data_IF_783958337617
#
_entry.id   IF_783958337617
#
_cell.length_a   1.000
_cell.length_b   1.000
_cell.length_c   1.000
_cell.angle_alpha   90.00
_cell.angle_beta   90.00
_cell.angle_gamma   90.00
#
_symmetry.space_group_name_H-M   'P 1'
#
loop_
_entity.id
_entity.type
_entity.pdbx_description
1 polymer ?
#
# COMPACT_ATOMS: atom_id res chain seq x y z
N UNK A 1 -9.08 -14.90 -37.75
CA UNK A 1 -9.11 -14.64 -39.24
C UNK A 1 -10.07 -15.58 -39.69
N UNK A 2 -10.48 -16.72 -39.92
CA UNK A 2 -11.08 -17.26 -40.32
C UNK A 2 -12.39 -17.51 -39.67
N UNK A 3 -12.91 -17.16 -38.47
CA UNK A 3 -14.02 -16.78 -37.50
C UNK A 3 -13.98 -15.62 -36.70
N UNK A 4 -14.99 -14.66 -37.33
CA UNK A 4 -14.67 -13.40 -36.58
C UNK A 4 -15.08 -13.68 -34.93
N UNK A 5 -16.20 -14.45 -34.86
CA UNK A 5 -16.81 -14.68 -33.58
C UNK A 5 -15.69 -15.37 -32.03
N UNK A 6 -14.73 -16.07 -32.83
CA UNK A 6 -13.36 -16.41 -32.40
C UNK A 6 -13.30 -15.85 -30.59
N UNK A 7 -13.26 -14.69 -30.94
CA UNK A 7 -13.01 -13.62 -29.45
C UNK A 7 -13.89 -13.85 -28.47
N UNK A 8 -15.18 -14.04 -28.70
CA UNK A 8 -16.66 -14.32 -27.69
C UNK A 8 -16.56 -15.83 -26.67
N UNK A 9 -16.12 -16.84 -27.43
CA UNK A 9 -16.03 -18.12 -26.79
C UNK A 9 -14.74 -18.46 -26.39
N UNK A 10 -13.55 -17.69 -27.39
CA UNK A 10 -11.99 -17.90 -26.52
C UNK A 10 -11.95 -17.69 -25.09
N UNK A 11 -12.17 -16.62 -24.51
CA UNK A 11 -11.83 -15.88 -23.45
C UNK A 11 -12.45 -16.81 -22.27
N UNK A 12 -13.91 -17.31 -22.39
CA UNK A 12 -14.32 -18.59 -21.35
C UNK A 12 -13.55 -19.60 -21.22
N UNK A 13 -13.13 -20.23 -22.36
CA UNK A 13 -12.10 -21.13 -22.00
C UNK A 13 -10.98 -21.43 -21.72
N UNK A 14 -10.10 -19.95 -21.60
CA UNK A 14 -8.87 -19.59 -21.85
C UNK A 14 -9.21 -19.42 -19.86
N UNK A 15 -10.55 -18.90 -19.58
CA UNK A 15 -10.30 -18.64 -18.37
C UNK A 15 -10.63 -20.18 -17.25
N UNK A 16 -11.61 -21.19 -18.16
CA UNK A 16 -11.68 -22.02 -17.88
C UNK A 16 -10.50 -23.14 -17.12
N UNK A 17 -9.47 -23.37 -18.52
CA UNK A 17 -8.43 -23.84 -18.64
C UNK A 17 -7.24 -23.23 -17.39
N UNK A 18 -6.98 -22.06 -16.92
CA UNK A 18 -6.23 -21.65 -16.20
C UNK A 18 -5.65 -22.19 -15.31
N UNK A 19 -4.32 -22.66 -15.35
CA UNK A 19 -4.41 -23.53 -14.56
C UNK A 19 -4.66 -23.21 -12.84
N UNK A 20 -4.50 -24.39 -11.83
CA UNK A 20 -4.97 -24.03 -10.58
C UNK A 20 -3.52 -23.35 -9.96
N UNK A 21 -3.79 -22.26 -8.65
CA UNK A 21 -2.49 -21.42 -8.41
C UNK A 21 -1.61 -21.61 -8.00
N UNK A 22 -2.24 -23.51 -7.34
CA UNK A 22 -1.04 -24.34 -6.62
C UNK A 22 -0.09 -25.44 -7.64
N UNK A 23 -0.26 -25.64 -8.54
CA UNK A 23 0.37 -26.27 -9.56
C UNK A 23 1.77 -25.57 -9.55
N UNK A 24 2.30 -26.18 -10.25
CA UNK A 24 4.34 -26.29 -10.38
C UNK A 24 4.75 -24.33 -11.15
N UNK A 25 5.49 -23.81 -10.81
CA UNK A 25 5.39 -22.61 -11.35
C UNK A 25 6.04 -22.26 -12.72
N UNK A 26 6.30 -23.76 -13.27
CA UNK A 26 6.48 -24.02 -14.86
C UNK A 26 5.03 -23.73 -15.10
N UNK A 27 4.48 -24.46 -15.20
CA UNK A 27 3.30 -24.67 -15.98
C UNK A 27 2.59 -23.12 -15.55
N UNK A 28 2.26 -22.78 -14.86
CA UNK A 28 1.68 -21.49 -14.25
C UNK A 28 2.15 -20.43 -15.83
N UNK A 29 3.78 -20.72 -15.61
CA UNK A 29 4.84 -19.88 -16.78
C UNK A 29 3.99 -20.16 -18.25
N UNK A 30 4.56 -21.16 -18.39
CA UNK A 30 4.56 -21.36 -19.89
C UNK A 30 2.36 -21.59 -20.33
N UNK A 31 1.71 -21.24 -19.14
CA UNK A 31 -0.15 -20.78 -19.51
C UNK A 31 0.04 -19.38 -19.75
N UNK A 32 0.92 -19.03 -18.78
CA UNK A 32 0.60 -17.46 -18.99
C UNK A 32 1.45 -16.36 -20.37
N UNK A 33 2.83 -17.00 -20.17
CA UNK A 33 3.18 -16.91 -21.54
C UNK A 33 2.70 -16.99 -22.92
N UNK A 34 1.81 -18.39 -22.69
CA UNK A 34 1.21 -18.86 -24.11
C UNK A 34 -0.02 -17.95 -24.16
N UNK A 35 -1.33 -17.08 -23.17
CA UNK A 35 -2.00 -16.22 -22.83
C UNK A 35 -1.41 -14.90 -23.62
N UNK A 36 -0.39 -14.35 -23.23
CA UNK A 36 0.30 -13.01 -23.45
C UNK A 36 0.84 -13.48 -25.19
N UNK A 37 1.04 -14.49 -25.61
CA UNK A 37 0.77 -14.61 -26.76
C UNK A 37 -0.29 -14.48 -27.94
N UNK A 38 -1.24 -14.80 -27.32
CA UNK A 38 -2.53 -15.00 -27.92
C UNK A 38 -2.64 -13.53 -28.17
N UNK A 39 -2.65 -12.59 -26.54
CA UNK A 39 -3.07 -11.09 -26.84
C UNK A 39 -2.11 -10.38 -27.99
N UNK A 40 -1.35 -10.76 -28.49
CA UNK A 40 -0.47 -9.98 -29.54
C UNK A 40 -0.76 -10.43 -30.91
N UNK A 41 -1.59 -11.55 -31.26
CA UNK A 41 -2.44 -12.17 -31.90
C UNK A 41 -3.64 -11.25 -32.26
N UNK A 42 -4.28 -11.43 -31.11
CA UNK A 42 -5.70 -11.10 -30.83
C UNK A 42 -5.90 -9.88 -29.94
N UNK A 43 -5.70 -8.74 -30.53
CA UNK A 43 -5.35 -7.31 -29.39
C UNK A 43 -6.61 -7.13 -29.26
N UNK A 44 -8.09 -7.56 -29.16
CA UNK A 44 -9.83 -7.09 -29.33
C UNK A 44 -9.62 -8.24 -27.70
N UNK A 45 -8.84 -8.98 -27.20
CA UNK A 45 -8.86 -9.77 -26.05
C UNK A 45 -7.85 -9.52 -25.05
N UNK A 46 -6.63 -8.76 -25.28
CA UNK A 46 -5.83 -7.89 -24.91
C UNK A 46 -5.31 -7.88 -23.49
N UNK A 47 -6.66 -6.94 -22.93
CA UNK A 47 -7.16 -6.32 -22.02
C UNK A 47 -7.92 -7.35 -21.08
N UNK A 48 -9.13 -8.53 -21.76
CA UNK A 48 -9.43 -9.29 -20.97
C UNK A 48 -8.10 -10.28 -20.21
N UNK A 49 -7.22 -10.68 -20.94
CA UNK A 49 -6.41 -12.09 -20.47
C UNK A 49 -5.52 -11.58 -19.97
N UNK A 50 -5.23 -9.95 -20.12
CA UNK A 50 -4.25 -9.18 -18.79
C UNK A 50 -5.28 -9.22 -17.59
N UNK A 51 -6.44 -9.19 -17.70
CA UNK A 51 -7.46 -9.06 -16.47
C UNK A 51 -7.86 -10.28 -16.16
N UNK A 52 -7.34 -11.25 -16.28
CA UNK A 52 -7.54 -12.96 -16.12
C UNK A 52 -6.27 -13.25 -15.57
N UNK A 53 -5.23 -12.10 -15.96
CA UNK A 53 -3.74 -13.00 -15.47
C UNK A 53 -3.40 -12.13 -14.01
N UNK A 54 -3.84 -10.84 -14.09
CA UNK A 54 -3.58 -9.96 -13.09
C UNK A 54 -4.66 -10.94 -11.70
N UNK A 55 -5.82 -10.96 -12.17
CA UNK A 55 -6.53 -11.69 -11.00
C UNK A 55 -5.92 -12.97 -10.34
N UNK A 56 -5.63 -13.82 -11.08
CA UNK A 56 -4.79 -14.84 -10.68
C UNK A 56 -3.87 -14.76 -9.88
N UNK A 57 -2.75 -13.77 -10.19
CA UNK A 57 -1.68 -13.09 -9.61
C UNK A 57 -1.96 -12.61 -8.29
N UNK A 58 -2.84 -11.45 -8.23
CA UNK A 58 -3.81 -11.23 -6.93
C UNK A 58 -3.98 -12.56 -5.93
N UNK A 59 -4.44 -13.47 -6.57
CA UNK A 59 -5.24 -14.52 -5.59
C UNK A 59 -4.16 -15.04 -5.26
N UNK A 60 -3.02 -15.30 -5.68
CA UNK A 60 -1.10 -15.55 -5.25
C UNK A 60 -1.03 -14.61 -4.02
N UNK A 61 -0.67 -13.70 -4.60
CA UNK A 61 0.28 -12.31 -3.61
C UNK A 61 -0.83 -11.90 -2.18
N UNK A 62 -1.92 -12.17 -2.05
CA UNK A 62 -3.13 -11.74 -1.41
C UNK A 62 -2.94 -13.30 -0.65
N UNK A 63 -2.59 -14.32 -0.90
CA UNK A 63 -2.50 -16.18 0.12
C UNK A 63 -1.35 -15.52 0.72
N UNK A 64 -0.16 -15.32 0.35
CA UNK A 64 1.41 -15.41 0.91
C UNK A 64 1.29 -13.73 1.39
N UNK A 65 1.31 -13.68 2.97
CA UNK A 65 1.89 -12.32 3.85
C UNK A 65 2.90 -11.40 3.43
N UNK A 66 3.07 -10.36 3.41
CA UNK A 66 4.15 -10.10 3.34
C UNK A 66 5.74 -10.46 4.24
N UNK A 67 5.04 -10.45 6.00
CA UNK A 67 5.77 -11.06 7.17
C UNK A 67 6.34 -12.44 6.73
N UNK A 68 5.33 -13.43 6.36
CA UNK A 68 5.77 -14.74 6.28
C UNK A 68 6.90 -15.02 4.95
N UNK A 69 6.85 -13.99 4.15
CA UNK A 69 7.96 -14.16 3.08
C UNK A 69 9.03 -13.89 3.71
N UNK A 70 9.07 -12.49 4.46
CA UNK A 70 10.35 -11.94 5.00
C UNK A 70 10.53 -13.10 6.22
N UNK A 71 9.86 -13.63 6.75
CA UNK A 71 10.46 -14.49 7.65
C UNK A 71 11.05 -16.03 6.86
N UNK A 72 10.88 -16.64 6.18
CA UNK A 72 11.14 -17.38 5.34
C UNK A 72 12.34 -17.15 4.54
N UNK A 73 12.66 -16.24 3.93
CA UNK A 73 13.72 -15.56 3.36
C UNK A 73 14.95 -15.64 3.97
N UNK A 74 14.64 -14.62 5.67
CA UNK A 74 15.87 -14.31 6.12
C UNK A 74 16.00 -15.22 7.13
N UNK A 75 15.43 -16.78 7.34
CA UNK A 75 15.88 -17.64 7.77
C UNK A 75 16.76 -18.64 6.83
N UNK A 76 16.82 -18.47 5.45
CA UNK A 76 16.71 -19.51 4.73
C UNK A 76 18.53 -18.91 3.86
N UNK A 77 18.40 -17.64 4.54
CA UNK A 77 19.85 -16.36 4.18
C UNK A 77 20.73 -16.52 5.56
N UNK A 78 20.16 -16.91 7.09
CA UNK A 78 20.70 -17.43 7.92
C UNK A 78 21.22 -18.77 8.64
N UNK A 79 20.82 -19.58 7.34
CA UNK A 79 21.45 -21.26 7.34
C UNK A 79 22.30 -21.33 6.26
N UNK A 80 22.30 -20.81 5.30
CA UNK A 80 23.27 -20.58 4.08
C UNK A 80 24.39 -20.58 4.42
N UNK A 81 24.50 -19.26 5.92
CA UNK A 81 25.81 -18.23 5.76
C UNK A 81 26.20 -19.22 7.61
N UNK A 82 25.42 -20.21 7.99
CA UNK A 82 25.64 -20.94 9.25
C UNK A 82 26.66 -22.32 8.82
N UNK A 83 26.01 -23.34 7.83
CA UNK A 83 26.73 -24.37 7.39
C UNK A 83 27.96 -23.87 7.01
N UNK A 84 28.74 -24.38 7.76
CA UNK A 84 29.85 -25.34 7.31
C UNK A 84 30.25 -26.03 6.33
N UNK A 85 30.23 -26.11 5.32
CA UNK A 85 30.48 -27.19 4.51
C UNK A 85 30.87 -28.95 4.99
N UNK A 86 30.51 -29.57 5.71
CA UNK A 86 30.38 -31.01 5.66
C UNK A 86 29.36 -32.03 5.59
N UNK A 87 27.73 -31.24 5.84
CA UNK A 87 26.69 -32.36 6.53
C UNK A 87 25.84 -32.36 5.06
N UNK A 88 26.14 -32.56 3.53
CA UNK A 88 25.38 -32.62 2.92
C UNK A 88 25.35 -33.82 2.08
N UNK A 89 25.31 -35.07 3.07
CA UNK A 89 25.45 -36.70 2.65
C UNK A 89 24.38 -36.70 2.95
N UNK A 90 23.75 -37.77 2.31
CA UNK A 90 22.50 -38.69 2.41
C UNK A 90 21.19 -37.84 2.19
N UNK A 91 20.50 -37.74 1.17
CA UNK A 91 19.00 -37.89 1.47
C UNK A 91 18.57 -38.64 -0.05
N UNK A 92 18.39 -39.81 0.07
CA UNK A 92 18.00 -41.28 -1.11
C UNK A 92 17.10 -41.05 -1.17
N UNK A 93 16.06 -40.42 -2.37
CA UNK A 93 15.02 -41.02 -3.67
C UNK A 93 13.63 -40.97 -3.01
N UNK A 94 12.75 -39.81 -3.42
CA UNK A 94 11.35 -39.67 -4.24
C UNK A 94 11.37 -38.74 -5.25
N UNK A 95 11.06 -39.35 -6.68
CA UNK A 95 11.15 -39.43 -8.00
C UNK A 95 10.26 -38.11 -8.09
N UNK A 96 10.59 -37.25 -8.36
CA UNK A 96 9.89 -36.11 -9.33
C UNK A 96 10.58 -35.18 -10.05
N UNK A 97 9.87 -35.20 -12.05
CA UNK A 97 10.18 -34.27 -12.78
C UNK A 97 11.66 -33.19 -12.78
N UNK A 98 12.49 -33.81 -13.42
CA UNK A 98 13.64 -33.39 -14.33
C UNK A 98 14.23 -32.27 -14.31
N UNK A 99 15.55 -31.84 -15.00
CA UNK A 99 16.53 -30.88 -14.05
C UNK A 99 15.98 -29.49 -13.91
N UNK A 100 16.45 -28.70 -12.26
CA UNK A 100 16.19 -28.24 -12.29
C UNK A 100 17.24 -27.18 -13.88
N UNK A 101 16.43 -26.23 -14.17
CA UNK A 101 17.55 -25.38 -15.31
C UNK A 101 18.55 -24.67 -14.36
N UNK A 102 19.97 -25.08 -14.48
CA UNK A 102 21.16 -24.62 -14.32
C UNK A 102 21.97 -23.45 -14.35
N UNK A 103 21.05 -22.76 -15.53
CA UNK A 103 21.32 -21.33 -15.70
C UNK A 103 20.56 -20.13 -14.99
N UNK A 104 20.13 -20.20 -13.57
CA UNK A 104 19.84 -19.41 -12.71
C UNK A 104 20.91 -19.31 -11.89
N UNK A 105 21.49 -17.93 -11.73
CA UNK A 105 22.16 -17.65 -10.70
C UNK A 105 21.92 -17.97 -9.04
N UNK A 106 22.53 -18.41 -8.69
CA UNK A 106 22.90 -18.94 -7.19
C UNK A 106 22.31 -17.67 -6.12
N UNK A 107 21.00 -17.68 -5.90
CA UNK A 107 20.16 -16.46 -4.82
C UNK A 107 19.13 -16.12 -5.60
N UNK A 108 18.61 -16.09 -6.69
CA UNK A 108 17.99 -15.60 -7.85
C UNK A 108 16.24 -16.39 -7.32
N UNK A 109 16.28 -17.34 -7.23
CA UNK A 109 15.06 -18.19 -6.78
C UNK A 109 14.13 -17.82 -5.24
N UNK A 110 13.19 -17.66 -5.24
CA UNK A 110 12.39 -17.27 -3.93
C UNK A 110 12.40 -19.00 -3.00
N UNK A 111 12.38 -18.88 -1.68
CA UNK A 111 12.52 -19.76 -0.94
C UNK A 111 11.21 -20.32 -0.74
N UNK A 112 10.29 -19.28 -0.76
CA UNK A 112 8.85 -19.41 -0.26
C UNK A 112 7.87 -19.52 -1.69
N UNK A 113 7.57 -20.82 -1.78
CA UNK A 113 6.75 -21.68 -2.51
C UNK A 113 6.08 -20.45 -3.55
N UNK A 114 4.89 -20.09 -2.51
CA UNK A 114 3.78 -19.12 -3.41
C UNK A 114 4.76 -17.77 -3.97
N UNK A 115 5.41 -17.17 -3.04
CA UNK A 115 6.30 -15.89 -3.33
C UNK A 115 7.07 -16.50 -4.56
N UNK A 116 7.66 -17.80 -5.03
CA UNK A 116 8.25 -18.33 -6.06
C UNK A 116 7.52 -17.76 -7.33
N UNK A 117 6.15 -18.47 -7.59
CA UNK A 117 5.28 -18.64 -8.62
C UNK A 117 4.85 -17.36 -8.61
N UNK A 118 4.60 -16.43 -8.07
CA UNK A 118 4.12 -15.30 -7.97
C UNK A 118 5.64 -14.19 -8.75
N UNK A 119 7.14 -15.01 -8.37
CA UNK A 119 8.06 -14.18 -9.06
C UNK A 119 8.15 -14.39 -10.30
N UNK A 120 7.73 -15.81 -10.89
CA UNK A 120 8.13 -16.53 -12.12
C UNK A 120 6.93 -15.73 -13.13
N UNK A 121 5.73 -15.19 -12.37
CA UNK A 121 4.24 -14.54 -12.93
C UNK A 121 4.90 -13.18 -13.21
N UNK A 122 5.34 -12.54 -12.05
CA UNK A 122 5.87 -11.10 -12.40
C UNK A 122 6.66 -10.64 -13.23
N UNK A 123 7.29 -11.71 -13.30
CA UNK A 123 9.17 -11.62 -14.71
C UNK A 123 8.26 -11.30 -16.04
N UNK A 124 7.54 -12.72 -15.77
CA UNK A 124 6.83 -12.90 -17.48
C UNK A 124 6.12 -11.84 -17.50
N UNK A 125 5.23 -11.21 -16.74
CA UNK A 125 4.39 -9.85 -17.21
C UNK A 125 4.97 -8.59 -17.55
N UNK A 126 6.03 -8.42 -17.01
CA UNK A 126 6.82 -7.19 -16.58
C UNK A 126 7.53 -7.32 -18.25
N UNK A 127 8.01 -8.94 -18.53
CA UNK A 127 8.93 -8.51 -20.00
C UNK A 127 7.76 -8.56 -20.93
N UNK A 128 6.63 -9.33 -21.22
CA UNK A 128 5.42 -8.59 -22.08
C UNK A 128 4.92 -7.19 -22.18
N UNK A 129 5.37 -6.59 -20.70
CA UNK A 129 5.18 -4.62 -20.82
C UNK A 129 6.17 -3.76 -21.53
N UNK A 130 7.51 -4.27 -21.32
CA UNK A 130 8.53 -4.18 -21.86
C UNK A 130 8.55 -3.71 -23.94
N UNK A 131 8.09 -5.49 -23.79
CA UNK A 131 8.53 -5.48 -25.37
C UNK A 131 7.05 -5.06 -26.00
N UNK A 132 6.00 -5.20 -25.43
CA UNK A 132 4.92 -4.35 -25.91
C UNK A 132 5.29 -2.94 -26.57
N UNK A 133 6.44 -2.45 -25.43
CA UNK A 133 6.14 -0.79 -25.31
C UNK A 133 7.63 -0.42 -26.32
N UNK A 134 8.27 -1.51 -26.09
CA UNK A 134 9.68 -1.15 -27.24
C UNK A 134 9.77 -1.95 -27.95
N UNK A 135 10.10 -1.13 -29.00
CA UNK A 135 10.43 -1.68 -30.79
C UNK A 135 11.65 -1.61 -31.43
N UNK A 136 13.09 -2.06 -31.62
CA UNK A 136 14.12 -2.07 -31.87
C UNK A 136 14.80 -1.24 -30.86
N UNK A 137 14.51 -1.43 -29.43
CA UNK A 137 14.81 -0.70 -28.17
C UNK A 137 14.87 0.64 -27.98
N UNK A 138 13.50 1.09 -28.74
CA UNK A 138 13.04 2.33 -28.83
C UNK A 138 11.51 2.05 -28.36
N UNK A 139 11.11 2.98 -27.61
CA UNK A 139 9.61 3.51 -26.95
C UNK A 139 8.58 3.99 -27.97
N UNK A 140 7.49 2.75 -28.49
CA UNK A 140 6.24 2.92 -29.37
C UNK A 140 5.36 3.54 -28.37
N UNK A 141 5.30 5.04 -28.53
CA UNK A 141 4.09 5.71 -27.84
C UNK A 141 2.67 5.12 -28.01
N UNK A 142 2.47 4.74 -29.48
CA UNK A 142 1.09 4.30 -29.34
C UNK A 142 0.27 2.94 -28.96
N UNK A 143 1.73 2.07 -28.99
CA UNK A 143 1.37 1.05 -28.61
C UNK A 143 1.43 1.00 -26.86
N UNK A 144 2.22 1.40 -26.37
CA UNK A 144 2.32 2.45 -24.93
C UNK A 144 1.27 2.88 -24.41
N UNK A 145 0.83 3.83 -24.88
CA UNK A 145 -0.73 4.38 -25.11
C UNK A 145 -1.63 3.66 -24.59
N UNK A 146 -1.76 2.47 -25.60
CA UNK A 146 -2.71 1.73 -25.73
C UNK A 146 -2.59 0.85 -24.62
N UNK A 147 -1.80 0.07 -24.28
CA UNK A 147 -1.45 -1.01 -23.16
C UNK A 147 -1.70 -0.05 -21.95
N UNK A 148 -1.03 1.42 -21.91
CA UNK A 148 -1.64 1.96 -20.23
C UNK A 148 -3.14 2.26 -20.02
N UNK A 149 -4.24 1.88 -21.15
CA UNK A 149 -5.34 2.32 -21.08
C UNK A 149 -6.14 0.88 -20.61
N UNK A 150 -5.59 -0.30 -21.06
CA UNK A 150 -5.71 -1.35 -20.52
C UNK A 150 -5.31 -2.26 -19.02
N UNK A 151 -4.15 -1.65 -18.93
CA UNK A 151 -3.64 -1.62 -17.88
C UNK A 151 -4.14 -0.53 -16.43
N UNK A 152 -4.55 0.48 -16.97
CA UNK A 152 -5.24 1.34 -15.50
C UNK A 152 -6.97 1.04 -15.98
N UNK A 153 -7.44 0.21 -16.88
CA UNK A 153 -8.17 0.29 -16.84
C UNK A 153 -8.42 -1.43 -15.91
N UNK A 154 -7.38 -2.01 -16.02
CA UNK A 154 -7.98 -3.45 -14.95
C UNK A 154 -7.31 -3.15 -13.83
N UNK A 155 -6.16 -2.02 -13.32
CA UNK A 155 -6.05 -1.32 -12.01
C UNK A 155 -7.08 -1.32 -11.55
N UNK A 156 -8.23 -0.31 -12.09
CA UNK A 156 -9.28 -0.08 -11.49
C UNK A 156 -10.07 -0.97 -11.13
N UNK A 157 -10.53 -2.07 -11.77
CA UNK A 157 -11.26 -3.25 -11.87
C UNK A 157 -10.74 -4.76 -10.79
N UNK A 158 -9.62 -4.10 -10.57
CA UNK A 158 -9.18 -5.62 -9.67
C UNK A 158 -7.73 -5.28 -8.96
N UNK A 159 -7.41 -4.14 -9.02
CA UNK A 159 -5.70 -3.91 -8.24
C UNK A 159 -6.41 -2.88 -7.09
N UNK A 160 -7.23 -1.73 -7.50
CA UNK A 160 -7.57 -0.42 -6.26
C UNK A 160 -8.33 -1.58 -5.41
N UNK A 161 -9.40 -2.28 -6.05
CA UNK A 161 -10.20 -2.72 -4.65
C UNK A 161 -9.76 -4.08 -3.96
N UNK A 162 -8.60 -4.29 -3.93
CA UNK A 162 -7.97 -5.81 -3.52
C UNK A 162 -7.34 -5.10 -2.61
N UNK A 163 -7.19 -5.25 -1.21
CA UNK A 163 -6.33 -5.15 0.22
C UNK A 163 -5.26 -6.16 0.18
N UNK A 164 -4.69 -5.53 0.73
CA UNK A 164 -2.98 -6.63 1.22
C UNK A 164 -2.51 -6.71 -0.17
N UNK A 165 -2.45 -6.49 -1.25
CA UNK A 165 -1.60 -7.55 -2.15
C UNK A 165 -0.55 -6.18 -2.35
N UNK A 166 1.11 -7.06 -2.69
CA UNK A 166 2.26 -6.15 -2.21
C UNK A 166 3.05 -6.34 -3.46
N UNK A 167 2.56 -7.00 -4.15
CA UNK A 167 4.09 -7.16 -5.62
C UNK A 167 2.88 -7.23 -7.16
N UNK A 168 1.93 -7.17 -6.83
CA UNK A 168 1.23 -7.26 -8.26
C UNK A 168 1.05 -5.74 -9.14
N UNK A 169 1.22 -4.67 -8.32
CA UNK A 169 0.74 -3.49 -8.40
C UNK A 169 1.95 -3.24 -8.89
N UNK A 170 3.23 -3.43 -8.83
CA UNK A 170 4.19 -2.97 -9.42
C UNK A 170 4.70 -3.01 -11.07
N UNK A 171 3.89 -3.58 -11.46
CA UNK A 171 3.39 -3.83 -13.16
C UNK A 171 2.54 -2.06 -13.51
N UNK A 172 2.36 -1.05 -13.02
CA UNK A 172 2.03 0.47 -13.11
C UNK A 172 2.99 0.72 -12.78
N UNK A 173 3.42 0.65 -11.30
CA UNK A 173 4.74 1.30 -11.51
C UNK A 173 6.38 1.28 -12.05
N UNK A 174 6.50 -0.21 -12.94
CA UNK A 174 7.26 -0.42 -14.04
C UNK A 174 7.36 -0.06 -15.31
N UNK A 175 5.47 0.45 -15.59
CA UNK A 175 5.06 0.92 -17.28
C UNK A 175 5.79 2.78 -17.22
N UNK A 176 4.67 3.12 -15.60
CA UNK A 176 5.46 4.74 -15.56
C UNK A 176 6.60 5.05 -15.41
N UNK A 177 7.82 4.17 -15.06
CA UNK A 177 8.76 4.20 -15.35
C UNK A 177 9.50 4.41 -16.53
N UNK A 178 8.73 3.82 -17.74
CA UNK A 178 9.19 4.30 -19.45
C UNK A 178 9.15 6.16 -19.44
N UNK A 179 8.40 6.44 -19.03
CA UNK A 179 8.24 8.14 -19.51
C UNK A 179 7.22 8.58 -18.53
N UNK A 180 8.21 9.91 -18.37
CA UNK A 180 7.44 10.88 -17.26
C UNK A 180 6.21 11.46 -17.29
N UNK A 181 5.02 11.80 -18.93
CA UNK A 181 3.80 11.52 -18.85
C UNK A 181 3.03 10.08 -18.51
N UNK A 182 3.51 9.28 -18.09
CA UNK A 182 2.97 7.82 -18.06
C UNK A 182 2.82 8.36 -16.58
N UNK A 183 3.83 8.74 -15.42
CA UNK A 183 3.37 9.01 -14.38
C UNK A 183 2.76 9.77 -13.73
N UNK A 184 2.62 10.95 -14.82
CA UNK A 184 1.73 12.38 -14.70
C UNK A 184 0.40 11.51 -15.09
N UNK A 185 0.50 11.23 -15.69
CA UNK A 185 -1.13 10.69 -16.10
C UNK A 185 -1.74 9.66 -14.87
N UNK A 186 -0.94 8.91 -14.67
CA UNK A 186 -1.28 7.77 -13.63
C UNK A 186 -1.83 8.79 -12.02
N UNK A 187 -0.58 9.60 -11.82
CA UNK A 187 -0.89 10.85 -10.82
C UNK A 187 -2.05 10.81 -11.50
N UNK A 188 -2.48 11.78 -12.21
CA UNK A 188 -3.71 12.46 -12.32
C UNK A 188 -5.26 11.71 -12.61
N UNK A 189 -5.17 10.44 -12.76
CA UNK A 189 -6.12 9.46 -12.65
C UNK A 189 -5.79 9.22 -11.36
N UNK A 190 -5.40 8.88 -9.84
CA UNK A 190 -5.53 8.84 -8.77
C UNK A 190 -6.27 9.47 -8.54
N UNK A 191 -5.37 11.24 -8.37
CA UNK A 191 -6.01 12.34 -7.87
C UNK A 191 -7.96 12.28 -8.29
N UNK A 192 -7.77 11.91 -9.40
CA UNK A 192 -9.44 12.05 -9.74
C UNK A 192 -10.26 11.01 -9.05
N UNK A 193 -9.64 9.86 -8.99
CA UNK A 193 -10.15 8.63 -7.98
C UNK A 193 -10.84 9.47 -6.79
N UNK A 194 -9.52 10.02 -6.06
CA UNK A 194 -9.38 10.60 -4.69
C UNK A 194 -11.00 11.29 -3.99
N UNK A 195 -10.71 12.44 -5.59
CA UNK A 195 -11.65 13.55 -5.02
C UNK A 195 -12.71 13.44 -5.38
N UNK A 196 -13.14 12.57 -6.50
CA UNK A 196 -14.54 12.47 -7.14
C UNK A 196 -15.59 11.86 -5.68
N UNK A 197 -16.87 12.99 -5.43
CA UNK A 197 -17.69 11.89 -4.80
C UNK A 197 -18.40 11.03 -4.66
N UNK A 198 -18.43 10.71 -6.08
CA UNK A 198 -19.67 9.42 -6.70
C UNK A 198 -18.69 8.26 -6.53
N UNK A 199 -17.52 8.32 -5.84
CA UNK A 199 -16.45 7.06 -5.40
C UNK A 199 -16.64 6.90 -4.84
N UNK A 200 -16.78 5.16 -3.78
CA UNK A 200 -16.60 4.61 -2.84
C UNK A 200 -15.35 5.29 -1.83
N UNK A 201 -15.80 5.80 -0.84
CA UNK A 201 -14.77 6.16 0.46
C UNK A 201 -13.29 4.95 0.35
N UNK A 202 -13.79 3.65 0.40
CA UNK A 202 -12.56 2.97 0.45
C UNK A 202 -11.85 2.95 -1.08
N UNK A 203 -12.45 3.04 -2.13
CA UNK A 203 -11.17 3.57 -2.65
C UNK A 203 -11.26 4.59 -3.68
N UNK A 204 -11.37 5.74 -2.84
CA UNK A 204 -10.96 6.82 -2.55
C UNK A 204 -9.48 7.15 -1.25
N UNK A 205 -9.69 6.37 -0.22
CA UNK A 205 -8.85 6.11 0.69
C UNK A 205 -7.45 5.37 0.17
N UNK A 206 -8.18 3.90 -0.91
CA UNK A 206 -6.53 3.59 -1.38
C UNK A 206 -6.10 4.13 -2.70
N UNK A 207 -6.81 4.98 -3.25
CA UNK A 207 -6.25 5.51 -4.52
C UNK A 207 -5.21 6.83 -3.82
N UNK A 208 -5.56 7.25 -2.41
CA UNK A 208 -4.59 8.22 -1.77
C UNK A 208 -3.28 7.76 -1.40
N UNK A 209 -3.85 6.40 -0.66
CA UNK A 209 -2.68 5.42 -0.56
C UNK A 209 -1.66 5.01 -1.63
N UNK A 210 -2.52 4.60 -2.79
CA UNK A 210 -1.49 4.65 -3.82
C UNK A 210 -0.65 5.97 -4.41
N UNK A 211 -1.47 6.74 -4.20
CA UNK A 211 -0.75 8.21 -4.68
C UNK A 211 0.18 8.87 -3.82
N UNK A 212 0.08 8.30 -2.69
CA UNK A 212 1.38 8.49 -1.36
C UNK A 212 2.56 7.98 -1.92
N UNK A 213 2.29 6.71 -2.05
CA UNK A 213 3.47 5.72 -2.06
C UNK A 213 4.24 5.82 -2.88
N UNK A 214 3.36 5.95 -4.13
CA UNK A 214 4.24 6.36 -5.82
C UNK A 214 4.90 7.31 -5.63
N UNK A 215 4.73 8.70 -5.18
CA UNK A 215 5.38 10.01 -4.71
C UNK A 215 6.37 9.73 -4.18
N UNK A 216 6.44 9.14 -2.88
CA UNK A 216 7.70 8.70 -2.13
C UNK A 216 8.54 7.61 -2.92
N UNK A 217 8.19 6.67 -3.15
CA UNK A 217 9.31 5.48 -4.06
C UNK A 217 9.83 5.44 -5.61
N UNK A 218 8.83 6.71 -6.11
CA UNK A 218 8.95 6.48 -7.45
C UNK A 218 10.46 7.18 -8.01
N UNK A 219 11.59 6.80 -8.46
CA UNK A 219 13.07 7.39 -8.21
C UNK A 219 13.03 8.55 -9.66
N UNK A 220 11.63 7.89 -10.67
CA UNK A 220 12.16 8.63 -11.75
C UNK A 220 11.09 9.72 -12.01
N UNK A 221 10.24 10.46 -10.67
CA UNK A 221 9.25 11.69 -10.60
C UNK A 221 10.09 12.44 -10.25
N UNK A 222 9.91 13.39 -11.32
CA UNK A 222 10.96 15.12 -10.71
C UNK A 222 9.97 15.88 -10.05
N UNK A 223 11.25 16.84 -9.41
CA UNK A 223 10.54 17.32 -7.63
C UNK A 223 9.23 18.19 -7.81
N UNK A 224 9.37 18.49 -9.54
CA UNK A 224 8.52 19.41 -9.87
C UNK A 224 6.93 18.76 -10.27
N UNK A 225 7.07 17.66 -10.40
CA UNK A 225 5.63 16.43 -10.40
C UNK A 225 5.44 16.22 -8.81
N UNK A 226 6.22 16.05 -8.02
CA UNK A 226 5.73 16.03 -6.71
C UNK A 226 4.98 17.33 -5.95
N UNK A 227 5.51 18.52 -6.44
CA UNK A 227 5.18 19.72 -5.98
C UNK A 227 4.14 20.10 -6.59
N UNK A 228 3.63 19.77 -7.69
CA UNK A 228 2.66 19.76 -9.03
C UNK A 228 1.23 18.82 -8.14
N UNK A 229 1.53 17.04 -7.37
CA UNK A 229 0.69 16.93 -6.74
C UNK A 229 0.56 17.19 -5.44
N UNK A 230 1.27 18.02 -4.44
CA UNK A 230 1.61 18.61 -3.05
C UNK A 230 0.64 19.74 -3.81
N UNK A 231 0.74 20.14 -4.44
CA UNK A 231 0.02 21.52 -4.43
C UNK A 231 -1.50 21.27 -5.18
N UNK A 232 -2.31 20.18 -5.22
CA UNK A 232 -3.28 19.62 -5.41
C UNK A 232 -3.84 19.31 -4.34
N UNK A 233 -3.32 18.11 -3.43
CA UNK A 233 -3.64 17.31 -1.89
C UNK A 233 -3.82 18.66 -1.03
N UNK A 234 -2.83 19.20 -0.66
CA UNK A 234 -2.97 20.35 0.44
C UNK A 234 -3.82 21.27 0.36
N UNK A 235 -4.04 21.68 -1.13
CA UNK A 235 -5.16 22.84 -0.95
C UNK A 235 -6.69 22.04 -0.37
N UNK A 236 -6.91 20.89 -1.01
CA UNK A 236 -7.61 20.08 -1.29
C UNK A 236 -8.33 19.99 0.48
N UNK A 237 -6.93 19.47 1.48
CA UNK A 237 -7.30 19.32 3.03
C UNK A 237 -7.40 20.76 3.18
N UNK A 238 -7.18 21.66 2.92
CA UNK A 238 -7.36 22.82 3.62
C UNK A 238 -9.15 23.32 3.09
N UNK A 239 -9.46 22.72 2.13
CA UNK A 239 -11.04 23.16 1.56
C UNK A 239 -11.86 21.65 2.74
N UNK A 240 -11.21 21.09 2.67
CA UNK A 240 -11.79 19.91 3.71
C UNK A 240 -11.80 20.63 4.93
N UNK A 241 -11.04 20.58 5.60
CA UNK A 241 -11.21 21.24 6.87
C UNK A 241 -12.20 22.14 6.95
N UNK A 242 -12.34 23.58 6.15
CA UNK A 242 -12.84 24.60 6.30
C UNK A 242 -14.84 23.81 5.98
N UNK A 243 -15.39 22.83 5.15
CA UNK A 243 -15.99 22.28 5.25
C UNK A 243 -16.43 21.50 6.26
N UNK A 244 -15.92 21.27 6.73
CA UNK A 244 -16.21 20.78 8.76
C UNK A 244 -16.44 21.70 9.69
N UNK A 245 -15.19 22.79 9.68
CA UNK A 245 -15.18 23.56 10.74
C UNK A 245 -17.09 24.33 10.78
N UNK A 246 -17.47 24.68 9.73
CA UNK A 246 -19.27 24.89 9.30
C UNK A 246 -19.94 24.04 10.04
N UNK A 247 -20.03 22.73 9.95
CA UNK A 247 -20.88 21.58 10.55
C UNK A 247 -20.35 20.97 12.17
N UNK A 248 -21.81 20.22 12.52
CA UNK A 248 -21.55 19.26 13.87
C UNK A 248 -20.99 18.50 13.68
N UNK A 249 -19.98 18.28 12.84
CA UNK A 249 -19.11 17.36 12.60
C UNK A 249 -17.74 17.31 12.65
N UNK A 250 -17.21 18.45 13.09
CA UNK A 250 -15.85 18.55 13.37
C UNK A 250 -15.46 17.59 14.64
N UNK A 251 -15.15 16.72 14.48
CA UNK A 251 -14.59 15.75 15.76
C UNK A 251 -14.10 14.60 15.03
N UNK A 252 -12.67 13.80 15.60
CA UNK A 252 -11.92 12.61 15.11
C UNK A 252 -12.94 10.91 14.44
N UNK A 253 -13.05 11.02 13.91
CA UNK A 253 -14.15 9.46 13.13
C UNK A 253 -13.29 9.15 12.10
N UNK A 254 -12.34 8.29 12.39
CA UNK A 254 -11.96 7.65 11.23
C UNK A 254 -12.88 7.04 10.22
N UNK A 255 -14.05 6.73 10.03
CA UNK A 255 -14.96 6.23 9.28
C UNK A 255 -15.24 7.38 8.43
N UNK A 256 -15.87 8.23 9.00
CA UNK A 256 -16.43 9.63 8.28
C UNK A 256 -15.66 10.03 7.56
N UNK A 257 -14.38 10.16 7.95
CA UNK A 257 -13.15 10.93 7.64
C UNK A 257 -11.81 10.27 6.73
N UNK A 258 -11.85 9.61 7.06
CA UNK A 258 -10.82 8.05 6.27
C UNK A 258 -10.42 8.97 4.94
N UNK A 259 -10.78 9.25 3.81
CA UNK A 259 -10.43 9.99 2.35
C UNK A 259 -9.37 11.16 3.01
N UNK A 260 -10.14 12.11 4.50
CA UNK A 260 -9.03 13.13 4.43
C UNK A 260 -7.95 12.55 5.35
N UNK A 261 -8.03 11.63 6.61
CA UNK A 261 -6.49 11.37 6.97
C UNK A 261 -6.04 10.41 6.27
N UNK A 262 -6.30 9.83 4.63
CA UNK A 262 -5.21 8.87 4.12
C UNK A 262 -5.03 9.69 3.01
N UNK A 263 -5.17 10.86 2.77
CA UNK A 263 -4.62 11.95 2.13
C UNK A 263 -4.02 12.73 2.71
N UNK A 264 -3.88 13.24 4.03
CA UNK A 264 -3.25 13.27 5.24
C UNK A 264 -1.74 12.56 5.22
N UNK A 265 -1.87 11.25 5.68
CA UNK A 265 -1.26 10.27 5.46
C UNK A 265 -0.14 10.37 4.13
N UNK A 266 -0.64 10.41 3.22
CA UNK A 266 0.10 10.89 1.85
C UNK A 266 0.92 12.35 1.48
N UNK A 267 0.54 13.12 2.43
CA UNK A 267 1.47 14.15 2.21
C UNK A 267 2.88 13.78 3.67
N UNK A 268 2.13 13.67 4.67
CA UNK A 268 3.68 13.18 5.24
C UNK A 268 4.68 12.22 4.68
N UNK A 269 4.04 11.36 4.29
CA UNK A 269 4.84 10.37 4.18
C UNK A 269 5.67 10.74 2.15
N UNK A 270 5.16 11.47 1.60
CA UNK A 270 5.55 11.97 0.43
C UNK A 270 6.78 13.31 0.75
N UNK A 271 6.64 13.90 2.27
CA UNK A 271 7.15 15.06 2.75
C UNK A 271 8.32 14.50 3.46
N UNK A 272 8.18 13.27 3.88
CA UNK A 272 9.66 11.84 4.70
C UNK A 272 10.42 11.59 3.83
N UNK A 273 9.95 11.48 2.53
CA UNK A 273 10.82 11.12 1.10
C UNK A 273 11.55 11.98 0.27
N UNK A 274 10.61 13.00 0.04
CA UNK A 274 11.01 14.10 -0.63
C UNK A 274 11.98 15.58 -0.19
N UNK A 275 11.24 15.76 0.91
CA UNK A 275 11.81 16.86 1.33
C UNK A 275 13.53 17.57 1.50
N UNK A 276 14.25 16.38 1.30
CA UNK A 276 15.65 17.16 0.85
C UNK A 276 15.70 17.19 -0.44
N UNK A 277 15.10 16.36 -1.97
CA UNK A 277 15.20 16.98 -3.04
C UNK A 277 14.19 18.19 -3.10
N UNK A 278 13.18 18.64 -2.24
CA UNK A 278 13.02 19.71 -2.16
C UNK A 278 13.45 21.11 -1.95
N UNK A 279 14.34 20.71 -1.41
CA UNK A 279 15.72 21.59 -0.62
C UNK A 279 17.09 21.66 -0.87
N UNK A 280 17.37 20.77 -1.81
CA UNK A 280 18.69 20.56 -2.33
C UNK A 280 19.08 21.42 -3.49
N UNK A 281 17.90 21.66 -4.45
CA UNK A 281 18.42 22.85 -5.19
C UNK A 281 18.59 24.56 -4.68
N UNK A 282 17.89 24.97 -4.03
CA UNK A 282 18.02 26.45 -3.05
C UNK A 282 16.85 26.14 -1.72
N UNK A 283 18.04 25.99 -0.88
CA UNK A 283 16.99 25.88 0.86
C UNK A 283 16.11 27.10 1.21
N UNK A 284 16.26 27.59 0.41
CA UNK A 284 15.51 29.64 0.74
C UNK A 284 14.15 29.25 0.35
N UNK A 285 13.91 28.89 -1.47
CA UNK A 285 12.72 29.08 -1.82
C UNK A 285 12.28 27.16 -1.47
N UNK A 286 12.58 26.60 -1.29
CA UNK A 286 12.52 25.21 -1.35
C UNK A 286 11.55 25.00 0.67
N UNK A 287 12.27 26.23 1.33
CA UNK A 287 11.90 26.27 2.62
C UNK A 287 10.48 26.87 2.63
N UNK A 288 10.56 28.27 1.73
CA UNK A 288 9.55 29.07 1.82
C UNK A 288 8.44 28.04 0.98
N UNK A 289 8.73 27.40 0.20
CA UNK A 289 7.86 26.85 -0.83
C UNK A 289 6.99 25.54 0.39
N UNK A 290 7.42 24.82 1.44
CA UNK A 290 7.08 24.34 2.79
C UNK A 290 6.27 24.60 3.33
N UNK A 291 6.67 26.14 3.79
CA UNK A 291 5.87 26.84 4.75
C UNK A 291 4.10 27.58 3.94
N UNK A 292 4.70 27.75 2.35
CA UNK A 292 3.35 28.23 1.84
C UNK A 292 2.46 26.59 1.72
N UNK A 293 3.09 25.47 2.06
CA UNK A 293 1.87 24.40 2.15
C UNK A 293 0.99 24.80 3.50
N UNK A 294 1.51 25.88 4.67
CA UNK A 294 0.50 25.58 5.81
C UNK A 294 0.53 24.16 6.29
N UNK A 295 1.43 23.96 6.76
CA UNK A 295 1.15 22.37 7.08
C UNK A 295 0.57 22.47 8.84
N UNK A 296 1.29 23.28 9.51
CA UNK A 296 0.46 24.19 10.96
C UNK A 296 -1.43 23.58 11.05
N UNK A 297 -1.99 24.23 10.52
CA UNK A 297 -3.03 24.09 9.67
C UNK A 297 -4.02 22.82 10.21
N UNK A 298 -3.32 22.21 9.20
CA UNK A 298 -3.32 20.40 8.82
C UNK A 298 -3.54 19.79 9.66
N UNK A 299 -2.36 20.02 10.83
CA UNK A 299 -2.18 19.01 12.20
C UNK A 299 -2.79 19.45 13.27
N UNK A 300 -3.12 21.03 13.47
CA UNK A 300 -3.81 21.54 14.58
C UNK A 300 -5.14 21.07 14.32
N UNK A 301 -5.97 21.21 12.72
CA UNK A 301 -7.52 20.88 12.97
C UNK A 301 -7.97 19.81 13.89
N UNK A 302 -9.35 20.50 14.22
CA UNK A 302 -10.06 19.42 15.13
C UNK A 302 -9.85 18.20 14.79
N UNK A 303 -9.78 17.44 13.57
CA UNK A 303 -9.84 16.21 12.86
C UNK A 303 -9.08 15.48 13.76
N UNK A 304 -8.32 15.98 14.07
CA UNK A 304 -6.55 15.69 14.47
C UNK A 304 -6.13 14.63 13.90
N UNK A 305 -5.50 14.69 13.12
CA UNK A 305 -4.73 13.55 12.03
C UNK A 305 -3.61 12.60 12.19
N UNK A 306 -2.51 13.44 13.32
CA UNK A 306 -1.65 13.08 14.11
C UNK A 306 -2.19 12.05 15.31
N UNK A 307 -3.46 11.72 15.34
CA UNK A 307 -3.51 10.68 16.45
C UNK A 307 -3.89 9.47 15.66
N UNK A 308 -4.61 9.14 14.32
CA UNK A 308 -5.05 8.73 12.90
C UNK A 308 -4.27 7.87 12.07
N UNK A 309 -2.96 8.67 11.56
CA UNK A 309 -2.26 8.39 10.56
C UNK A 309 -1.16 7.79 11.69
N UNK A 310 -0.45 6.59 10.41
CA UNK A 310 0.31 6.07 11.31
C UNK A 310 1.54 6.60 12.50
N UNK A 311 1.76 5.87 13.30
CA UNK A 311 2.35 6.35 14.39
C UNK A 311 4.46 6.61 13.55
N UNK A 312 4.45 5.20 13.26
CA UNK A 312 5.76 6.08 12.51
C UNK A 312 6.08 6.85 11.75
N UNK A 313 5.26 6.93 10.60
CA UNK A 313 4.52 8.26 9.82
C UNK A 313 4.84 9.56 10.49
N UNK A 314 3.89 9.29 11.55
CA UNK A 314 3.69 10.73 12.34
C UNK A 314 5.33 11.25 13.70
N UNK A 315 5.74 10.44 13.98
CA UNK A 315 6.77 10.73 14.47
C UNK A 315 8.02 11.19 13.23
N UNK A 316 8.34 9.75 11.80
CA UNK A 316 8.99 11.04 11.51
C UNK A 316 8.69 12.29 10.66
N UNK A 317 7.54 12.68 10.58
CA UNK A 317 6.99 13.57 10.03
C UNK A 317 7.46 14.46 10.74
N UNK A 318 6.80 14.71 12.38
CA UNK A 318 7.07 15.16 13.34
C UNK A 318 8.71 16.06 13.57
N UNK A 319 10.03 14.87 13.35
CA UNK A 319 10.91 15.04 13.11
C UNK A 319 11.61 16.02 12.26
N UNK A 320 11.20 15.81 11.21
CA UNK A 320 11.02 16.56 10.11
C UNK A 320 10.78 17.97 9.66
N UNK A 321 9.62 18.05 10.31
CA UNK A 321 8.97 19.49 10.38
C UNK A 321 9.34 20.12 11.65
N UNK A 322 10.29 19.92 12.66
CA UNK A 322 10.82 20.38 13.87
C UNK A 322 12.33 20.84 13.07
N UNK A 323 13.08 20.13 12.74
CA UNK A 323 14.53 20.39 12.22
C UNK A 323 14.55 21.24 10.98
N UNK A 324 13.13 21.58 10.41
CA UNK A 324 13.35 22.58 9.46
C UNK A 324 12.31 23.87 9.81
N UNK A 325 11.93 24.00 11.54
CA UNK A 325 11.06 24.78 11.61
C UNK A 325 9.61 25.32 11.15
N UNK A 326 9.10 23.65 10.45
CA UNK A 326 7.54 24.17 9.79
C UNK A 326 6.66 24.37 10.82
N UNK A 327 6.47 23.28 11.67
CA UNK A 327 5.60 22.70 12.18
C UNK A 327 6.49 21.83 13.54
N UNK A 328 5.93 21.99 15.32
CA UNK A 328 6.02 21.64 16.08
C UNK A 328 4.90 20.70 16.50
N UNK A 329 4.90 19.38 16.04
CA UNK A 329 4.11 18.24 16.27
C UNK A 329 4.26 17.96 18.02
N UNK A 330 5.16 17.45 18.53
CA UNK A 330 5.31 16.96 19.94
C UNK A 330 4.40 17.26 20.47
N UNK A 331 4.37 18.42 21.10
CA UNK A 331 3.12 18.48 22.37
C UNK A 331 1.40 17.95 21.52
N UNK A 332 1.36 17.35 20.40
CA UNK A 332 -0.02 17.36 20.02
C UNK A 332 0.27 15.75 20.45
N UNK A 333 0.83 15.57 19.92
CA UNK A 333 1.49 13.74 19.71
C UNK A 333 1.39 13.38 21.20
N UNK A 334 1.95 14.06 22.28
CA UNK A 334 2.11 13.80 23.91
C UNK A 334 0.40 14.03 24.19
N UNK A 335 -0.18 14.68 24.17
CA UNK A 335 -1.14 14.98 24.14
C UNK A 335 -2.48 13.49 23.82
N UNK A 336 -2.20 13.36 22.15
CA UNK A 336 -2.95 12.60 21.91
C UNK A 336 -2.95 10.95 22.53
N UNK A 337 -1.10 10.42 22.88
CA UNK A 337 -1.13 9.35 23.77
C UNK A 337 -1.49 9.60 24.81
N UNK A 338 -1.85 10.20 25.51
CA UNK A 338 -2.40 10.34 27.24
C UNK A 338 -3.62 10.61 27.33
N UNK A 339 -4.24 10.51 26.09
CA UNK A 339 -5.63 10.44 26.16
C UNK A 339 -6.10 9.17 25.36
N UNK A 340 -4.94 8.15 24.81
CA UNK A 340 -5.26 6.51 24.44
C UNK A 340 -5.34 6.02 25.67
N UNK A 341 -6.39 6.08 26.65
CA UNK A 341 -6.82 5.00 27.84
C UNK A 341 -6.20 3.27 26.87
N UNK A 342 -6.17 2.40 27.19
CA UNK A 342 -6.11 1.22 27.11
C UNK A 342 -7.35 1.14 27.00
N UNK A 343 -8.02 1.01 26.27
CA UNK A 343 -9.70 0.42 26.50
C UNK A 343 -9.11 -1.45 26.62
N UNK A 344 -8.74 -2.18 27.37
CA UNK A 344 -9.18 -3.73 26.89
C UNK A 344 -10.72 -3.67 26.47
N UNK A 345 -10.84 -4.00 25.81
CA UNK A 345 -11.70 -4.56 24.91
C UNK A 345 -11.74 -6.38 25.84
N UNK A 346 -12.82 -6.75 26.82
CA UNK A 346 -12.82 -7.93 27.29
C UNK A 346 -14.02 -8.37 26.25
N UNK A 347 -13.46 -8.65 24.64
CA UNK A 347 -14.23 -9.46 23.77
C UNK A 347 -14.51 -11.02 24.70
N UNK A 348 -15.53 -11.28 24.98
CA UNK A 348 -15.77 -12.44 25.92
C UNK A 348 -15.38 -13.68 24.39
N UNK A 349 -14.36 -14.45 24.47
CA UNK A 349 -13.75 -15.21 23.36
C UNK A 349 -12.27 -15.50 22.87
N UNK A 350 -11.37 -15.45 23.55
CA UNK A 350 -10.08 -15.60 22.61
C UNK A 350 -8.97 -15.10 22.43
N UNK A 351 -7.50 -14.86 22.82
CA UNK A 351 -6.96 -14.19 22.49
C UNK A 351 -6.59 -13.20 22.83
N UNK A 352 -5.85 -11.98 23.95
CA UNK A 352 -5.51 -11.16 23.95
C UNK A 352 -4.05 -10.73 23.31
N UNK A 353 -4.96 -10.14 21.46
CA UNK A 353 -3.88 -9.29 21.19
C UNK A 353 -3.52 -8.32 21.54
N UNK A 354 -2.78 -7.23 21.75
CA UNK A 354 -2.14 -5.89 21.95
C UNK A 354 -2.88 -5.57 20.96
N UNK A 355 -4.21 -4.45 20.84
CA UNK A 355 -4.71 -3.85 19.65
C UNK A 355 -3.72 -2.55 19.27
N UNK A 356 -2.84 -2.74 18.31
CA UNK A 356 -2.12 -1.77 18.18
C UNK A 356 -2.59 -1.70 16.16
N UNK A 357 -3.76 -1.83 16.49
CA UNK A 357 -4.08 -1.83 14.96
C UNK A 357 -4.21 -0.39 14.57
N UNK A 358 -3.74 -0.21 13.79
CA UNK A 358 -3.87 0.54 12.88
C UNK A 358 -5.43 1.40 12.19
N UNK A 359 -5.76 2.33 12.63
CA UNK A 359 -7.10 2.65 12.91
C UNK A 359 -7.70 2.91 11.47
N UNK A 360 -7.17 3.21 10.11
CA UNK A 360 -7.24 3.86 9.32
C UNK A 360 -6.90 1.88 7.95
N UNK A 361 -6.65 0.93 8.74
CA UNK A 361 -5.97 0.04 8.00
C UNK A 361 -4.68 0.30 6.86
N UNK A 362 -3.79 1.31 7.14
CA UNK A 362 -3.32 1.86 5.91
C UNK A 362 -1.98 1.09 5.37
N UNK A 363 -2.31 0.94 4.46
CA UNK A 363 -1.20 -0.23 3.10
C UNK A 363 -0.60 1.28 2.43
N UNK A 364 0.42 0.15 2.15
CA UNK A 364 1.54 1.67 1.57
C UNK A 364 1.75 0.63 0.24
N UNK A 365 1.31 0.88 -0.79
CA UNK A 365 1.02 -0.01 -1.52
C UNK A 365 2.26 -0.19 -2.71
N UNK A 366 3.61 0.88 -2.37
CA UNK A 366 4.69 0.42 -3.28
C UNK A 366 5.87 0.33 -1.99
N UNK A 367 5.62 -0.43 -0.79
CA UNK A 367 6.38 -0.76 0.24
C UNK A 367 7.94 -1.45 -0.46
N UNK A 368 8.40 -1.93 0.36
CA UNK A 368 9.96 -2.51 -0.40
C UNK A 368 9.65 -4.01 -1.68
N UNK A 369 9.73 -3.92 -2.74
CA UNK A 369 9.27 -5.16 -3.34
C UNK A 369 10.32 -6.32 -3.24
N UNK A 370 9.93 -7.65 -2.58
CA UNK A 370 10.10 -8.62 -2.07
C UNK A 370 11.12 -9.73 -2.72
N UNK A 371 9.83 -9.69 -4.36
CA UNK A 371 10.38 -11.01 -5.26
C UNK A 371 11.99 -10.62 -5.92
N UNK A 372 12.50 -12.02 -5.79
CA UNK A 372 13.83 -11.46 -6.16
C UNK A 372 14.91 -11.73 -7.65
N UNK A 373 13.94 -11.91 -8.55
CA UNK A 373 13.75 -12.03 -9.99
C UNK A 373 13.92 -11.29 -10.68
N UNK A 374 12.12 -11.09 -10.33
CA UNK A 374 11.63 -9.52 -11.16
C UNK A 374 12.04 -8.34 -10.34
N UNK A 375 12.44 -8.52 -9.50
CA UNK A 375 12.98 -7.21 -8.46
C UNK A 375 14.15 -6.77 -9.11
N UNK A 376 15.09 -6.99 -9.51
CA UNK A 376 16.00 -6.46 -10.37
C UNK A 376 15.64 -5.95 -11.53
N UNK A 377 14.38 -5.66 -11.75
CA UNK A 377 13.80 -4.45 -12.47
C UNK A 377 13.20 -3.55 -12.20
N UNK A 378 12.92 -3.33 -11.17
CA UNK A 378 12.42 -2.66 -9.96
C UNK A 378 13.54 -1.64 -9.37
N UNK A 379 14.37 -2.60 -8.80
CA UNK A 379 15.15 -2.00 -7.64
C UNK A 379 15.85 -0.69 -8.70
N UNK A 380 16.18 -0.53 -9.75
CA UNK A 380 16.96 0.83 -10.39
C UNK A 380 16.02 2.01 -10.48
N UNK A 381 14.77 1.59 -10.05
CA UNK A 381 13.82 2.65 -10.38
C UNK A 381 12.96 3.18 -9.40
N UNK A 382 13.50 2.11 -7.81
CA UNK A 382 12.42 2.42 -6.54
C UNK A 382 13.89 3.08 -5.82
N UNK A 383 12.96 3.94 -5.03
CA UNK A 383 14.37 5.07 -3.99
C UNK A 383 13.68 4.13 -2.72
N UNK A 384 14.81 3.48 -1.91
CA UNK A 384 14.72 2.66 -0.66
C UNK A 384 14.66 3.74 0.20
N UNK A 385 13.95 3.62 1.43
CA UNK A 385 14.52 4.24 2.76
C UNK A 385 15.73 4.21 3.11
N UNK A 386 15.98 5.44 3.37
CA UNK A 386 17.18 5.85 4.21
C UNK A 386 16.97 6.32 5.30
N UNK A 387 17.64 5.87 6.56
CA UNK A 387 17.44 6.35 7.77
C UNK A 387 18.16 7.96 7.86
N UNK A 388 17.76 9.06 7.64
CA UNK A 388 18.41 10.51 8.03
C UNK A 388 19.51 10.36 9.04
N UNK A 389 21.26 10.26 8.84
CA UNK A 389 21.60 10.26 9.45
C UNK A 389 21.77 11.29 10.91
N UNK A 390 20.98 12.40 10.62
CA UNK A 390 20.93 13.60 11.66
C UNK A 390 19.27 13.21 12.13
N UNK A 391 18.75 11.80 12.44
CA UNK A 391 17.42 11.84 12.89
C UNK A 391 17.67 11.16 14.12
N UNK A 392 18.59 10.72 14.90
CA UNK A 392 19.43 10.15 15.86
C UNK A 392 19.20 10.90 17.17
N UNK A 393 17.74 10.80 17.28
CA UNK A 393 17.60 11.26 18.80
C UNK A 393 17.47 10.04 19.70
N UNK A 394 18.73 10.29 20.62
CA UNK A 394 19.28 9.32 21.81
C UNK A 394 18.16 8.92 22.39
N UNK A 395 17.19 8.10 22.44
CA UNK A 395 15.98 7.67 23.20
C UNK A 395 17.12 6.61 23.57
N UNK A 396 17.33 7.30 24.95
CA UNK A 396 17.94 5.81 26.21
C UNK A 396 17.46 4.46 25.96
N UNK A 397 17.44 3.69 25.62
CA UNK A 397 17.18 2.28 25.60
C UNK A 397 17.08 1.68 27.00
N UNK A 398 16.47 2.22 27.28
CA UNK A 398 16.49 1.27 28.72
C UNK A 398 16.61 -0.10 28.60
N UNK A 399 18.16 -0.40 29.43
CA UNK A 399 18.84 -2.21 28.84
C UNK A 399 17.64 -2.77 30.20
N UNK A 400 16.71 -3.00 29.27
CA UNK A 400 15.76 -4.43 30.34
C UNK A 400 16.72 -5.57 30.96
N UNK A 401 17.13 -5.43 31.82
CA UNK A 401 18.34 -6.64 31.97
C UNK A 401 17.29 -8.14 32.02
N UNK A 402 17.27 -8.97 31.16
CA UNK A 402 16.97 -10.46 31.53
C UNK A 402 17.38 -11.06 32.74
N UNK A 403 16.61 -10.82 33.91
CA UNK A 403 16.90 -11.94 35.06
C UNK A 403 16.40 -13.19 34.81
N UNK A 404 17.55 -13.95 34.98
CA UNK A 404 16.80 -15.63 34.82
C UNK A 404 15.97 -15.78 35.96
N UNK A 405 15.14 -16.47 34.95
CA UNK A 405 14.23 -17.28 36.40
C UNK A 405 14.72 -18.57 36.66
N UNK A 406 15.68 -19.10 37.32
CA UNK A 406 15.88 -20.38 38.08
C UNK A 406 15.11 -19.94 39.53
N UNK A 407 14.19 -21.74 39.80
CA UNK A 407 13.55 -21.76 40.82
C UNK A 407 13.99 -22.01 41.93
N UNK A 408 13.05 -21.56 42.72
CA UNK A 408 13.32 -21.61 44.18
C UNK A 408 12.30 -21.19 45.24
N UNK A 409 11.53 -22.30 45.69
CA UNK A 409 9.47 -22.12 46.69
C UNK A 409 10.66 -21.64 47.66
N UNK A 410 10.13 -20.80 48.71
CA UNK A 410 9.83 -21.08 50.34
C UNK A 410 8.63 -20.17 50.76
N UNK A 411 7.33 -21.09 51.20
CA UNK A 411 6.77 -20.54 52.52
C UNK A 411 6.61 -19.33 53.10
N UNK A 412 5.14 -18.92 53.37
CA UNK A 412 4.48 -18.62 54.78
C UNK A 412 3.08 -18.90 54.54
N UNK A 413 2.72 -19.43 54.98
CA UNK A 413 1.00 -19.45 54.82
C UNK A 413 0.07 -18.52 56.08
N UNK A 414 -0.67 -18.04 56.11
CA UNK A 414 -1.74 -17.87 57.26
C UNK A 414 -3.21 -16.98 57.13
N UNK A 415 -4.36 -17.85 56.85
CA UNK A 415 -5.57 -17.27 57.25
C UNK A 415 -6.65 -16.29 56.62
N UNK A 416 -7.58 -17.58 56.04
CA UNK A 416 -9.07 -16.84 55.77
C UNK A 416 -9.84 -17.10 57.15
N UNK A 417 -10.81 -17.01 57.25
CA UNK A 417 -12.10 -17.22 57.20
C UNK A 417 -13.57 -16.56 56.42
N UNK A 418 -14.14 -17.40 55.65
CA UNK A 418 -15.72 -17.27 55.23
C UNK A 418 -16.73 -16.62 56.45
N UNK A 419 -17.76 -16.10 56.61
CA UNK A 419 -18.45 -16.47 55.30
C UNK A 419 -20.04 -16.11 56.10
N UNK A 420 -21.41 -15.52 56.02
CA UNK A 420 -22.29 -15.76 56.35
C UNK A 420 -23.35 -14.45 55.72
N UNK A 421 -24.69 -15.44 54.78
CA UNK A 421 -26.04 -15.44 54.94
C UNK A 421 -26.56 -14.03 54.89
N UNK A 422 -27.32 -12.89 54.30
CA UNK A 422 -28.63 -12.77 54.14
C UNK A 422 -29.13 -12.17 52.52
N UNK A 423 -30.12 -13.25 52.01
CA UNK A 423 -31.31 -12.96 51.49
C UNK A 423 -31.80 -11.30 51.33
N UNK A 424 -32.63 -10.96 49.82
CA UNK A 424 -33.25 -9.85 49.51
C UNK A 424 -33.24 -9.63 48.11
N UNK A 425 -34.87 -10.08 47.65
CA UNK A 425 -35.34 -10.28 46.31
C UNK A 425 -35.64 -8.88 46.08
N UNK A 426 -35.30 -9.13 44.64
CA UNK A 426 -36.32 -8.08 43.46
C UNK A 426 -37.60 -7.62 43.60
N UNK A 427 -38.13 -6.46 42.88
CA UNK A 427 -39.20 -6.86 41.80
C UNK A 427 -38.79 -5.41 41.04
N UNK A 428 -38.56 -5.32 39.48
CA UNK A 428 -39.61 -6.17 38.35
C UNK A 428 -40.37 -4.82 38.12
N UNK A 429 -40.41 -4.43 36.93
CA UNK A 429 -41.81 -4.20 35.77
C UNK A 429 -40.53 -4.16 34.23
N UNK A 430 -41.79 -4.76 33.65
CA UNK A 430 -41.87 -4.88 32.22
C UNK A 430 -42.07 -3.39 31.86
N UNK A 431 -42.06 -2.64 30.42
CA UNK A 431 -42.52 -3.44 29.36
C UNK A 431 -42.01 -2.41 28.17
N UNK A 432 -42.49 -2.46 26.63
CA UNK A 432 -42.18 -2.34 25.77
C UNK A 432 -42.36 -1.32 24.87
N UNK A 433 -41.57 -1.05 24.10
CA UNK A 433 -41.88 -0.42 22.80
C UNK A 433 -41.19 0.56 21.84
N UNK A 434 -40.57 -0.05 20.61
CA UNK A 434 -40.21 0.39 19.61
C UNK A 434 -40.43 1.92 18.91
N UNK A 435 -39.28 2.45 18.23
CA UNK A 435 -39.32 3.16 16.92
C UNK A 435 -37.87 3.49 16.18
N UNK A 436 -37.51 3.20 14.69
CA UNK A 436 -37.08 3.16 14.06
C UNK A 436 -37.57 4.90 13.65
N UNK A 437 -36.88 5.52 13.17
CA UNK A 437 -36.35 5.87 11.84
C UNK A 437 -35.71 5.99 10.58
N UNK A 438 -36.25 5.69 9.68
CA UNK A 438 -35.33 5.49 8.25
C UNK A 438 -34.97 6.85 7.77
N UNK A 439 -33.75 6.76 6.95
CA UNK A 439 -33.98 7.69 5.70
C UNK A 439 -34.40 9.17 5.42
N UNK A 440 -33.66 9.96 5.39
CA UNK A 440 -33.69 10.83 4.38
C UNK A 440 -32.23 11.60 4.03
N UNK A 441 -31.90 11.40 2.70
CA UNK A 441 -32.25 12.76 2.26
C UNK A 441 -30.53 13.49 2.10
N UNK A 442 -29.78 13.43 1.16
CA UNK A 442 -28.28 13.90 1.01
C UNK A 442 -28.87 15.44 0.34
N UNK A 443 -28.13 16.80 0.89
CA UNK A 443 -28.29 17.87 0.32
C UNK A 443 -27.27 18.13 -0.59
N UNK A 444 -27.85 18.86 -1.94
CA UNK A 444 -27.22 19.21 -3.23
C UNK A 444 -26.19 20.03 -3.13
N UNK A 445 -24.97 20.02 -3.82
CA UNK A 445 -23.79 21.29 -3.59
C UNK A 445 -23.71 21.30 -5.32
N UNK A 446 -24.18 23.00 -5.28
CA UNK A 446 -24.30 23.21 -6.21
C UNK A 446 -22.63 23.92 -7.08
N UNK A 447 -22.19 23.45 -8.39
CA UNK A 447 -20.54 23.82 -8.76
C UNK A 447 -20.15 25.18 -9.04
N UNK A 448 -19.10 24.88 -8.68
CA UNK A 448 -17.99 26.53 -9.26
C UNK A 448 -16.85 25.78 -9.86
N UNK A 449 -16.65 26.37 -10.77
CA UNK A 449 -15.85 25.74 -11.85
C UNK A 449 -14.02 26.46 -11.39
N UNK A 450 -12.97 25.65 -11.12
CA UNK A 450 -11.69 25.73 -10.61
C UNK A 450 -11.20 25.68 -11.77
N UNK A 451 -10.58 26.60 -12.23
CA UNK A 451 -9.74 27.05 -13.46
C UNK A 451 -8.62 25.98 -13.98
N UNK A 452 -8.52 25.63 -14.80
CA UNK A 452 -7.32 24.54 -15.32
C UNK A 452 -6.12 24.84 -14.58
N UNK A 453 -5.68 23.51 -14.34
CA UNK A 453 -4.59 23.22 -13.75
C UNK A 453 -3.16 23.02 -14.67
N UNK A 454 -2.50 23.32 -14.33
CA UNK A 454 -1.02 23.19 -14.81
C UNK A 454 -0.23 21.82 -15.09
N UNK A 455 -1.20 20.68 -14.34
CA UNK A 455 -0.95 19.44 -14.76
C UNK A 455 -2.00 18.91 -15.80
N UNK A 456 -3.16 19.72 -16.10
CA UNK A 456 -3.78 19.51 -17.17
C UNK A 456 -3.30 20.47 -18.32
N UNK A 457 -2.25 21.02 -18.32
CA UNK A 457 -1.75 21.97 -19.02
C UNK A 457 -0.75 20.78 -19.86
N UNK A 458 -0.01 20.23 -18.87
CA UNK A 458 1.09 19.15 -19.48
C UNK A 458 0.48 17.94 -20.05
N UNK A 459 -0.30 17.43 -19.71
CA UNK A 459 -1.32 16.52 -19.94
C UNK A 459 -1.92 16.89 -21.15
N UNK A 460 -2.68 17.93 -21.40
CA UNK A 460 -3.65 18.30 -22.68
C UNK A 460 -1.82 18.18 -24.00
N UNK A 461 -0.93 18.71 -23.90
CA UNK A 461 -0.07 19.10 -24.82
C UNK A 461 0.65 17.36 -24.75
N UNK A 462 0.78 16.62 -24.46
CA UNK A 462 1.00 15.08 -24.52
C UNK A 462 0.51 14.31 -25.42
N UNK A 463 -0.41 14.31 -24.93
CA UNK A 463 -2.00 13.22 -25.43
C UNK A 463 -2.68 14.27 -26.98
N UNK A 464 -2.42 15.23 -27.21
CA UNK A 464 -2.61 15.83 -28.99
C UNK A 464 -1.22 16.09 -29.66
N UNK A 465 -0.92 14.97 -29.89
CA UNK A 465 -0.50 14.54 -31.39
C UNK A 465 0.29 13.15 -31.32
#
# INVERSE_FOLDING_TARGET
RYVPSTSRFLMPILSDKFPFVQKSSRTLECYMHNLLRVSVYIPDLRRDIIELIISKMLTLDVSAPRSEIEEVESGAQQDANGASQDDCLFDMDEEEDSPLDSSRPDGAVMVHPVAERLDMMMTVLLAYIKDICHVNGSLDIEKTKALYRDLVSVFDKVVLPTHASCHVQYYMFYLCSFRLGLAEAFLDHLWKMLHAPNQPPVLRQAAAGYMGSFMARAKFLTVSTVKACLDLLVPWLHLYINSQDSGSKAFCDVNLHGSFYTACQAVFYTLIFRHNAILEGNMKKGLAYLQGLNLERIVMCQLNPLRVCLPAVTNMFAAITRKYQLVFCYTIIERNNRNLLPVVSNSTGGNSVSTNTNPLDTFFPFDPYLLKSSGKLIEPIYQVWEEPSDCMIHVPKKKVRKGSMEEEDDFLHGGTPHGDSVVGMTPGSYDSHLHSPRSVGSPPVSFLHISKSPLLLTVTSMFQI
#
